data_IF_444059914720
#
_entry.id   IF_444059914720
#
_cell.length_a   1.000
_cell.length_b   1.000
_cell.length_c   1.000
_cell.angle_alpha   90.00
_cell.angle_beta   90.00
_cell.angle_gamma   90.00
#
_symmetry.space_group_name_H-M   'P 1'
#
loop_
_entity.id
_entity.type
_entity.pdbx_description
1 polymer ?
#
# COMPACT_ATOMS: atom_id res chain seq x y z
N UNK A 1 -49.04 -27.69 -13.15
CA UNK A 1 -47.86 -28.07 -11.53
C UNK A 1 -46.96 -27.12 -11.76
N UNK A 2 -46.68 -26.13 -11.42
CA UNK A 2 -45.30 -25.02 -10.96
C UNK A 2 -44.31 -25.51 -9.48
N UNK A 3 -43.50 -26.75 -10.10
CA UNK A 3 -42.27 -26.63 -9.14
C UNK A 3 -41.82 -25.75 -8.93
N UNK A 4 -41.78 -24.84 -8.03
CA UNK A 4 -41.00 -23.83 -7.63
C UNK A 4 -40.06 -24.97 -6.46
N UNK A 5 -38.97 -24.68 -6.59
CA UNK A 5 -37.62 -25.49 -6.00
C UNK A 5 -37.55 -24.55 -4.75
N UNK A 6 -37.98 -25.14 -3.47
CA UNK A 6 -37.93 -24.68 -2.22
C UNK A 6 -36.76 -24.60 -1.89
N UNK A 7 -35.56 -23.09 -1.79
CA UNK A 7 -34.80 -22.48 -1.74
C UNK A 7 -34.94 -22.95 -0.27
N UNK A 8 -34.30 -23.63 0.23
CA UNK A 8 -34.60 -24.09 1.80
C UNK A 8 -33.90 -23.06 2.68
N UNK A 9 -34.97 -22.55 3.35
CA UNK A 9 -34.80 -21.24 4.19
C UNK A 9 -33.34 -21.40 5.19
N UNK A 10 -33.50 -22.44 5.31
CA UNK A 10 -31.71 -23.08 6.18
C UNK A 10 -30.62 -23.02 5.55
N UNK A 11 -30.84 -23.46 3.94
CA UNK A 11 -29.82 -23.41 3.10
C UNK A 11 -28.87 -22.07 3.25
N UNK A 12 -29.82 -20.70 2.83
CA UNK A 12 -29.01 -19.56 2.50
C UNK A 12 -28.31 -18.86 4.46
N UNK A 13 -29.22 -18.78 5.08
CA UNK A 13 -28.28 -18.67 6.16
C UNK A 13 -27.03 -19.84 6.77
N UNK A 14 -26.86 -21.11 6.76
CA UNK A 14 -25.62 -21.31 6.49
C UNK A 14 -24.44 -21.40 5.32
N UNK A 15 -24.82 -20.76 3.90
CA UNK A 15 -23.89 -20.74 3.02
C UNK A 15 -23.63 -18.94 3.67
N UNK A 16 -24.65 -18.38 4.12
CA UNK A 16 -24.04 -16.89 4.12
C UNK A 16 -22.97 -16.81 5.24
N UNK A 17 -23.70 -17.55 6.41
CA UNK A 17 -22.56 -18.07 7.86
C UNK A 17 -21.02 -18.52 7.37
N UNK A 18 -21.82 -19.91 6.41
CA UNK A 18 -19.86 -20.21 5.93
C UNK A 18 -18.66 -19.01 5.30
N UNK A 19 -19.27 -17.97 4.52
CA UNK A 19 -18.94 -17.51 3.78
C UNK A 19 -18.22 -15.88 4.63
N UNK A 20 -19.03 -15.76 5.80
CA UNK A 20 -18.86 -15.19 6.67
C UNK A 20 -17.69 -15.08 7.22
N UNK A 21 -17.56 -16.46 7.88
CA UNK A 21 -16.44 -16.98 8.86
C UNK A 21 -15.26 -17.67 7.87
N UNK A 22 -15.58 -17.88 6.31
CA UNK A 22 -14.26 -17.88 6.37
C UNK A 22 -13.35 -16.49 5.49
N UNK A 23 -14.79 -15.53 5.37
CA UNK A 23 -13.94 -13.99 5.15
C UNK A 23 -13.54 -13.62 6.27
N UNK A 24 -13.85 -13.96 7.59
CA UNK A 24 -13.35 -13.06 8.70
C UNK A 24 -11.92 -14.20 9.27
N UNK A 25 -12.19 -15.39 8.87
CA UNK A 25 -10.40 -15.96 9.43
C UNK A 25 -9.23 -15.61 8.22
N UNK A 26 -10.03 -15.36 6.61
CA UNK A 26 -8.64 -14.42 5.94
C UNK A 26 -8.24 -13.46 6.71
N UNK A 27 -9.12 -12.45 7.04
CA UNK A 27 -8.90 -11.16 7.50
C UNK A 27 -8.40 -11.16 8.42
N UNK A 28 -8.32 -12.04 9.36
CA UNK A 28 -7.30 -12.25 10.95
C UNK A 28 -6.07 -12.94 10.03
N UNK A 29 -6.08 -13.94 9.45
CA UNK A 29 -4.95 -14.00 9.21
C UNK A 29 -3.74 -13.02 8.48
N UNK A 30 -4.70 -12.18 7.21
CA UNK A 30 -4.06 -10.96 6.08
C UNK A 30 -3.53 -9.67 7.38
N UNK A 31 -4.34 -9.94 8.58
CA UNK A 31 -3.87 -8.61 9.69
C UNK A 31 -2.81 -9.51 10.05
N UNK A 32 -2.37 -10.63 11.19
CA UNK A 32 -1.85 -10.83 11.48
C UNK A 32 -0.29 -11.12 10.54
N UNK A 33 -0.56 -11.69 9.20
CA UNK A 33 0.59 -11.84 8.58
C UNK A 33 1.06 -10.51 8.12
N UNK A 34 0.44 -9.28 8.16
CA UNK A 34 0.87 -7.68 7.95
C UNK A 34 1.35 -7.09 8.86
N UNK A 35 1.46 -7.80 10.63
CA UNK A 35 1.92 -7.26 11.85
C UNK A 35 3.50 -8.12 11.67
N UNK A 36 3.36 -9.24 10.93
CA UNK A 36 4.89 -10.07 11.24
C UNK A 36 5.88 -8.90 10.75
N UNK A 37 5.74 -8.05 9.74
CA UNK A 37 6.89 -7.09 8.98
C UNK A 37 6.74 -5.57 9.11
N UNK A 38 8.07 -5.70 9.98
CA UNK A 38 8.37 -4.42 10.05
C UNK A 38 8.05 -2.79 9.54
N UNK A 39 8.17 -1.72 9.61
CA UNK A 39 7.86 -1.20 9.22
C UNK A 39 8.59 -0.78 7.43
N UNK A 40 9.97 -0.52 8.16
CA UNK A 40 11.38 -0.60 7.69
C UNK A 40 11.12 -1.58 6.44
N UNK A 41 10.72 -2.98 6.30
CA UNK A 41 10.45 -4.18 5.84
C UNK A 41 9.37 -3.46 4.55
N UNK A 42 8.21 -3.27 4.82
CA UNK A 42 6.78 -2.71 4.33
C UNK A 42 7.13 -1.79 3.04
N UNK A 43 7.83 -0.83 4.11
CA UNK A 43 8.43 0.64 3.15
C UNK A 43 9.49 -0.20 1.71
N UNK A 44 10.24 -0.79 2.06
CA UNK A 44 11.73 -1.24 1.17
C UNK A 44 11.02 -2.37 0.30
N UNK A 45 9.67 -2.77 0.63
CA UNK A 45 9.23 -3.73 -0.65
C UNK A 45 8.22 -3.16 -1.39
N UNK A 46 7.39 -2.08 -0.75
CA UNK A 46 6.42 -1.34 -1.37
C UNK A 46 6.73 -0.47 -2.60
N UNK A 47 8.14 0.62 -1.75
CA UNK A 47 8.19 1.72 -2.68
C UNK A 47 10.15 1.41 -2.95
N UNK A 48 11.02 0.77 -2.62
CA UNK A 48 12.27 0.32 -2.97
C UNK A 48 12.79 1.83 -2.35
N UNK A 49 12.11 3.12 -2.68
CA UNK A 49 13.05 3.90 -2.31
C UNK A 49 11.52 5.03 -2.27
N UNK A 50 11.35 5.54 -0.75
CA UNK A 50 10.42 6.35 -0.78
C UNK A 50 10.06 7.75 -1.49
N UNK A 51 8.94 8.17 -2.01
CA UNK A 51 9.02 9.46 -2.32
C UNK A 51 9.87 10.74 -1.44
N UNK A 52 9.25 10.52 -0.14
CA UNK A 52 10.61 11.36 0.66
C UNK A 52 11.87 11.21 0.82
N UNK A 53 12.43 10.17 0.15
CA UNK A 53 14.09 9.83 0.37
C UNK A 53 14.88 10.92 -0.97
N UNK A 54 13.45 11.18 -1.94
CA UNK A 54 13.92 11.86 -3.22
C UNK A 54 13.05 13.36 -3.21
N UNK A 55 12.26 13.72 -2.15
CA UNK A 55 11.51 14.68 -2.25
C UNK A 55 12.60 16.23 -2.63
N UNK A 56 13.52 16.21 -1.72
CA UNK A 56 14.14 17.50 -2.25
C UNK A 56 15.26 17.51 -3.38
N UNK A 57 15.39 16.62 -3.90
CA UNK A 57 16.32 16.33 -4.99
C UNK A 57 15.61 16.35 -6.38
N UNK A 58 13.92 15.86 -6.02
CA UNK A 58 12.90 16.11 -7.33
C UNK A 58 12.25 18.30 -7.32
N UNK A 59 12.57 18.44 -6.10
CA UNK A 59 12.36 19.84 -6.20
C UNK A 59 13.37 20.38 -6.74
N UNK A 60 14.79 20.41 -6.24
CA UNK A 60 15.71 20.98 -6.85
C UNK A 60 15.58 21.03 -8.61
N UNK A 61 15.57 19.78 -8.98
CA UNK A 61 15.49 19.22 -10.21
C UNK A 61 13.66 19.68 -10.89
N UNK A 62 12.99 19.85 -10.72
CA UNK A 62 11.55 20.15 -10.67
C UNK A 62 11.27 19.53 -11.58
N UNK A 63 11.40 18.10 -10.97
CA UNK A 63 10.05 16.67 -11.33
C UNK A 63 9.07 16.48 -10.56
N UNK A 64 9.20 17.61 -9.23
CA UNK A 64 7.49 17.52 -8.20
C UNK A 64 6.96 17.79 -8.95
N UNK A 65 5.78 17.24 -8.87
CA UNK A 65 4.18 18.26 -9.50
C UNK A 65 4.26 19.27 -8.68
N UNK A 66 4.36 20.72 -9.26
CA UNK A 66 3.76 21.56 -8.76
C UNK A 66 2.66 22.45 -8.82
N UNK A 67 1.87 21.60 -9.10
CA UNK A 67 0.25 22.01 -9.48
C UNK A 67 0.00 22.44 -8.28
N UNK A 68 -0.57 23.88 -8.23
CA UNK A 68 -0.90 24.59 -7.35
C UNK A 68 0.15 25.09 -5.88
N UNK A 69 0.90 25.30 -6.15
CA UNK A 69 2.06 26.07 -5.43
C UNK A 69 3.76 26.22 -6.03
N UNK A 70 3.84 27.14 -6.11
CA UNK A 70 5.27 28.37 -6.17
C UNK A 70 6.35 27.04 -6.58
N UNK A 71 6.85 26.81 -7.33
CA UNK A 71 7.91 25.88 -7.44
C UNK A 71 9.26 26.48 -7.40
N UNK A 72 9.43 27.51 -7.97
CA UNK A 72 10.39 28.96 -7.92
C UNK A 72 10.71 29.06 -5.79
N UNK A 73 9.77 29.53 -5.39
CA UNK A 73 9.74 29.65 -4.18
C UNK A 73 10.26 28.41 -3.55
N UNK A 74 9.63 27.00 -3.52
CA UNK A 74 9.94 25.90 -3.19
C UNK A 74 11.47 25.57 -3.47
N UNK A 75 12.16 25.57 -4.65
CA UNK A 75 13.57 25.45 -5.02
C UNK A 75 14.53 26.36 -3.54
N UNK A 76 14.17 27.68 -4.02
CA UNK A 76 14.74 28.84 -3.50
C UNK A 76 14.72 28.03 -1.30
N UNK A 77 13.61 27.51 -0.89
CA UNK A 77 13.78 26.88 0.49
C UNK A 77 14.69 25.51 0.24
N UNK A 78 14.81 24.74 -0.48
CA UNK A 78 14.86 23.80 0.00
C UNK A 78 16.38 23.15 -0.72
N UNK A 79 16.61 23.94 -1.51
CA UNK A 79 18.30 23.58 -2.79
C UNK A 79 19.19 23.21 -1.82
N UNK A 80 19.17 23.82 -0.23
CA UNK A 80 20.29 23.26 0.37
C UNK A 80 20.32 21.90 0.91
N UNK A 81 18.90 21.16 0.89
CA UNK A 81 18.30 19.94 1.36
C UNK A 81 19.31 18.83 0.41
N UNK A 82 18.56 19.27 -0.62
CA UNK A 82 19.05 18.16 -2.25
C UNK A 82 20.60 18.03 -1.74
N UNK A 83 21.46 19.08 -1.17
CA UNK A 83 23.07 18.52 -0.88
C UNK A 83 23.15 17.72 0.32
N UNK A 84 22.53 17.90 0.97
CA UNK A 84 22.63 16.94 2.82
C UNK A 84 22.87 15.26 2.38
N UNK A 85 22.94 15.71 3.73
CA UNK A 85 22.87 13.61 3.72
C UNK A 85 21.52 13.24 4.20
N UNK A 86 20.89 12.27 3.57
CA UNK A 86 20.05 10.98 3.82
C UNK A 86 19.55 11.26 5.19
N UNK A 87 20.31 11.59 6.04
CA UNK A 87 19.58 11.68 7.52
C UNK A 87 19.49 13.12 7.83
N UNK A 88 19.81 13.32 7.25
CA UNK A 88 19.43 15.21 7.43
C UNK A 88 18.13 15.45 6.41
N UNK A 89 18.01 15.17 5.47
CA UNK A 89 16.66 15.00 3.93
C UNK A 89 15.70 13.99 4.98
N UNK A 90 16.29 12.90 5.86
CA UNK A 90 14.53 12.16 6.86
C UNK A 90 14.80 13.44 7.82
N UNK A 91 15.69 13.73 8.45
CA UNK A 91 15.30 14.62 9.55
C UNK A 91 14.22 15.56 9.33
N UNK A 92 14.54 16.41 7.81
CA UNK A 92 13.85 17.81 7.46
C UNK A 92 12.45 17.22 7.30
N UNK A 93 11.98 15.97 6.79
CA UNK A 93 10.96 15.11 5.99
C UNK A 93 10.40 15.29 6.87
N UNK A 94 10.81 14.55 8.24
CA UNK A 94 9.90 14.28 9.62
C UNK A 94 9.65 15.45 10.01
N UNK A 95 10.23 16.34 10.49
CA UNK A 95 9.96 17.69 10.94
C UNK A 95 9.22 18.42 10.29
N UNK A 96 9.08 18.66 8.68
CA UNK A 96 7.70 19.16 7.90
C UNK A 96 6.18 17.97 8.25
N UNK A 97 6.47 16.87 8.57
CA UNK A 97 5.14 16.06 8.38
C UNK A 97 4.73 16.71 9.77
N UNK A 98 5.46 16.31 10.60
CA UNK A 98 4.96 16.68 12.07
C UNK A 98 4.44 18.00 12.03
N UNK A 99 5.30 18.94 11.40
CA UNK A 99 4.63 20.55 11.31
C UNK A 99 3.34 20.59 10.68
N UNK A 100 3.03 19.82 10.03
CA UNK A 100 1.99 19.49 9.24
C UNK A 100 0.70 19.16 10.38
N UNK A 101 1.09 18.09 10.65
CA UNK A 101 0.13 17.36 11.91
C UNK A 101 0.26 18.53 13.06
N UNK A 102 0.83 19.02 13.45
CA UNK A 102 0.72 19.65 15.14
C UNK A 102 -0.41 21.31 14.48
N UNK A 103 -0.53 21.57 12.64
CA UNK A 103 -1.32 22.83 12.57
C UNK A 103 -2.27 22.34 11.99
N UNK A 104 -2.32 20.97 12.06
CA UNK A 104 -3.86 20.30 11.72
C UNK A 104 -4.26 20.57 10.47
N UNK A 105 -3.37 20.09 9.34
CA UNK A 105 -3.75 20.38 7.90
C UNK A 105 -4.28 19.22 7.49
N UNK A 106 -5.74 18.89 7.64
CA UNK A 106 -6.68 17.40 7.90
C UNK A 106 -6.44 17.04 6.10
N UNK A 107 -6.31 17.78 5.22
CA UNK A 107 -5.79 17.41 3.96
C UNK A 107 -4.61 16.41 4.02
N UNK A 108 -3.27 16.81 4.54
CA UNK A 108 -2.21 16.12 4.35
C UNK A 108 -2.14 15.17 5.81
N UNK A 109 -3.18 14.91 6.77
CA UNK A 109 -3.35 13.98 7.65
C UNK A 109 -3.86 12.96 6.77
N UNK A 110 -4.99 13.30 5.95
CA UNK A 110 -5.71 12.13 5.34
C UNK A 110 -4.77 11.45 4.56
N UNK A 111 -4.20 12.28 3.85
CA UNK A 111 -3.42 11.62 2.66
C UNK A 111 -2.41 11.07 3.06
N UNK A 112 -1.48 10.93 4.41
CA UNK A 112 -0.91 10.16 5.12
C UNK A 112 -1.35 8.78 5.70
N UNK A 113 -2.57 8.94 6.16
CA UNK A 113 -3.67 7.99 6.14
C UNK A 113 -4.31 6.91 5.41
N UNK A 114 -3.99 7.55 4.40
CA UNK A 114 -4.17 6.61 2.89
C UNK A 114 -3.10 5.70 2.07
N UNK A 115 -1.84 6.73 2.31
CA UNK A 115 -0.67 6.04 1.98
C UNK A 115 -0.22 4.96 2.94
N UNK A 116 -0.65 5.19 4.13
CA UNK A 116 -0.27 3.99 5.01
C UNK A 116 -1.45 3.13 4.47
N UNK A 117 -2.36 3.13 4.91
CA UNK A 117 -3.74 1.82 4.46
C UNK A 117 -2.90 1.34 2.86
N UNK A 118 -3.05 1.77 1.74
CA UNK A 118 -2.33 1.84 0.49
C UNK A 118 -1.35 0.68 0.44
N UNK A 119 -0.06 0.89 1.50
CA UNK A 119 1.12 0.51 1.64
C UNK A 119 0.47 -0.97 2.76
N UNK A 120 -0.42 -0.94 3.46
CA UNK A 120 -0.83 -2.10 4.15
C UNK A 120 -1.53 -3.13 3.38
N UNK A 121 -2.10 -2.49 2.41
CA UNK A 121 -2.98 -3.34 1.73
C UNK A 121 -1.94 -4.25 0.41
N UNK A 122 -0.98 -3.20 -0.20
CA UNK A 122 -0.17 -3.69 -0.89
C UNK A 122 0.69 -4.71 0.04
N UNK A 123 1.02 -4.90 0.95
CA UNK A 123 2.00 -6.00 1.61
C UNK A 123 1.19 -7.25 2.29
N UNK A 124 -0.17 -6.95 2.07
CA UNK A 124 -1.41 -8.03 2.60
C UNK A 124 -1.42 -8.96 1.49
N UNK A 125 -1.46 -8.04 -0.19
CA UNK A 125 -1.37 -9.20 -1.06
C UNK A 125 -0.10 -9.64 -1.08
N UNK A 126 1.19 -9.31 -0.40
CA UNK A 126 2.15 -10.06 -1.08
C UNK A 126 2.56 -11.43 -0.21
N UNK A 127 2.06 -10.85 1.34
CA UNK A 127 2.15 -11.79 2.00
C UNK A 127 0.95 -13.06 1.98
N UNK A 128 -0.34 -12.87 0.90
CA UNK A 128 -1.02 -13.82 0.42
C UNK A 128 -0.53 -14.70 -1.16
N UNK A 129 0.49 -13.95 -1.61
CA UNK A 129 1.30 -14.72 -2.58
C UNK A 129 2.28 -15.23 -1.93
N UNK A 130 2.69 -14.98 -0.95
CA UNK A 130 4.35 -16.14 -0.31
C UNK A 130 3.23 -17.17 0.40
N UNK A 131 2.37 -17.39 0.79
CA UNK A 131 1.45 -18.28 1.23
C UNK A 131 0.56 -19.27 0.17
N UNK A 132 0.29 -18.76 -0.89
CA UNK A 132 0.11 -19.45 -1.68
C UNK A 132 0.89 -19.79 -2.70
N UNK A 133 2.07 -19.44 -2.74
CA UNK A 133 3.31 -20.25 -3.28
C UNK A 133 3.51 -21.36 -2.24
N UNK A 134 3.37 -21.00 -0.90
CA UNK A 134 4.30 -22.10 0.20
C UNK A 134 2.94 -23.59 -0.19
N UNK A 135 1.60 -23.13 -0.33
CA UNK A 135 0.27 -23.93 -0.40
C UNK A 135 0.38 -24.77 -2.16
N UNK A 136 1.14 -24.12 -3.14
CA UNK A 136 1.42 -25.13 -3.93
C UNK A 136 2.28 -26.19 -3.65
N UNK A 137 3.63 -25.62 -3.27
CA UNK A 137 4.87 -26.25 -2.88
C UNK A 137 4.54 -27.56 -2.25
N UNK A 138 3.80 -28.09 -1.41
CA UNK A 138 2.90 -28.53 -0.66
C UNK A 138 2.50 -29.33 -1.26
N UNK A 139 1.54 -28.61 -2.14
CA UNK A 139 0.44 -29.76 -3.09
C UNK A 139 0.98 -30.88 -4.32
N UNK A 140 2.00 -29.65 -4.67
CA UNK A 140 2.85 -30.21 -5.54
C UNK A 140 3.38 -31.52 -4.89
N UNK A 141 4.36 -31.46 -3.63
CA UNK A 141 4.59 -32.89 -2.78
C UNK A 141 3.75 -33.97 -2.57
N UNK A 142 2.46 -33.22 -2.39
CA UNK A 142 1.43 -34.37 -1.69
C UNK A 142 0.94 -34.98 -3.00
N UNK A 143 1.06 -34.35 -4.33
CA UNK A 143 -0.44 -35.16 -5.17
C UNK A 143 1.12 -35.96 -6.05
N UNK A 144 2.31 -35.74 -5.54
CA UNK A 144 3.32 -36.27 -6.85
C UNK A 144 3.46 -35.94 -8.17
N UNK A 145 2.40 -34.63 -8.80
CA UNK A 145 2.10 -33.92 -10.07
C UNK A 145 2.43 -32.44 -9.89
N UNK A 146 2.94 -32.27 -10.73
CA UNK A 146 3.31 -30.65 -10.92
C UNK A 146 2.28 -29.84 -11.38
N UNK A 147 0.90 -30.66 -12.34
CA UNK A 147 0.01 -30.26 -13.49
C UNK A 147 -1.06 -29.65 -12.57
N UNK A 148 -1.42 -30.48 -12.05
CA UNK A 148 -2.72 -30.78 -11.42
C UNK A 148 -2.85 -29.36 -10.43
N UNK A 149 -1.97 -28.63 -9.03
CA UNK A 149 -1.87 -28.10 -8.52
C UNK A 149 -1.75 -27.07 -8.89
N UNK A 150 -0.74 -26.44 -10.48
CA UNK A 150 -0.81 -25.27 -11.08
C UNK A 150 -1.76 -25.30 -12.04
N UNK A 151 -2.66 -25.93 -12.59
CA UNK A 151 -3.96 -25.65 -13.34
C UNK A 151 -4.85 -25.05 -12.14
N UNK A 152 -5.07 -25.77 -10.96
CA UNK A 152 -6.27 -25.27 -9.91
C UNK A 152 -5.59 -23.74 -9.37
N UNK A 153 -4.71 -23.46 -9.35
CA UNK A 153 -3.95 -22.25 -8.32
C UNK A 153 -3.31 -20.57 -9.58
N UNK A 154 -3.41 -20.95 -10.73
CA UNK A 154 -3.47 -20.77 -12.02
C UNK A 154 -3.79 -19.27 -12.02
N UNK A 155 -5.02 -18.98 -12.13
CA UNK A 155 -6.51 -17.78 -11.85
C UNK A 155 -6.20 -17.20 -10.61
N UNK A 156 -6.00 -18.02 -9.24
CA UNK A 156 -5.79 -17.20 -8.04
C UNK A 156 -4.39 -16.40 -8.00
N UNK A 157 -3.49 -16.65 -8.61
CA UNK A 157 -2.25 -16.61 -8.56
C UNK A 157 -2.00 -15.34 -9.95
N UNK A 158 -2.58 -15.67 -10.95
CA UNK A 158 -3.14 -14.23 -11.92
C UNK A 158 -3.36 -12.91 -10.98
N UNK A 159 -4.36 -13.33 -10.44
CA UNK A 159 -5.31 -12.11 -9.80
C UNK A 159 -4.07 -11.45 -8.71
N UNK A 160 -3.92 -12.44 -7.59
CA UNK A 160 -2.68 -11.86 -6.87
C UNK A 160 -1.65 -11.21 -6.95
N UNK A 161 -1.19 -11.42 -8.55
CA UNK A 161 -0.11 -10.91 -9.42
C UNK A 161 -0.42 -9.20 -9.80
N UNK A 162 -1.90 -9.21 -10.08
CA UNK A 162 -2.21 -8.29 -10.81
C UNK A 162 -2.96 -7.08 -10.08
N UNK A 163 -2.92 -7.37 -8.41
CA UNK A 163 -3.59 -6.93 -7.25
C UNK A 163 -2.27 -6.42 -6.53
N UNK A 164 -0.94 -7.09 -6.26
CA UNK A 164 0.04 -6.55 -6.18
C UNK A 164 0.61 -5.49 -7.14
N UNK A 165 0.43 -5.30 -8.52
CA UNK A 165 0.72 -4.13 -9.65
C UNK A 165 -0.03 -3.19 -9.05
N UNK A 166 -1.02 -3.32 -8.92
CA UNK A 166 -2.47 -2.30 -9.04
C UNK A 166 -2.12 -1.46 -7.56
N UNK A 167 -1.84 -2.30 -6.58
CA UNK A 167 -2.17 -1.84 -5.55
C UNK A 167 -0.47 -1.18 -4.56
N UNK A 168 0.57 -1.57 -5.77
CA UNK A 168 2.06 -0.97 -6.01
C UNK A 168 1.76 0.39 -6.58
N UNK A 169 1.05 0.32 -7.14
CA UNK A 169 1.19 1.61 -8.08
C UNK A 169 0.11 3.01 -7.28
N UNK A 170 -0.82 2.41 -6.87
CA UNK A 170 -1.20 2.99 -6.22
C UNK A 170 -0.78 3.50 -4.46
N UNK A 171 -0.01 2.60 -3.70
CA UNK A 171 0.93 3.13 -3.12
C UNK A 171 1.32 3.89 -3.36
N UNK A 172 1.92 4.25 -4.79
CA UNK A 172 3.18 5.17 -4.70
C UNK A 172 2.79 6.35 -5.15
N UNK A 173 1.21 6.51 -6.16
CA UNK A 173 0.43 7.72 -6.18
C UNK A 173 0.17 8.46 -5.08
N UNK A 174 -0.35 7.77 -4.76
CA UNK A 174 -0.19 8.27 -2.81
C UNK A 174 0.39 8.80 -2.07
N UNK A 175 1.78 8.05 -1.61
CA UNK A 175 2.75 8.77 -1.35
C UNK A 175 3.90 9.87 -2.17
N UNK A 176 3.69 10.25 -3.64
CA UNK A 176 3.95 11.16 -4.00
C UNK A 176 3.27 12.57 -3.54
N UNK A 177 1.18 12.27 -3.99
CA UNK A 177 0.50 13.01 -3.64
C UNK A 177 0.82 13.78 -2.17
N UNK A 178 1.25 13.01 -1.28
CA UNK A 178 1.33 13.41 -0.02
C UNK A 178 2.41 14.16 0.17
N UNK A 179 3.60 14.10 -0.48
CA UNK A 179 4.99 14.77 -0.41
C UNK A 179 4.09 16.23 -1.24
N UNK A 180 3.99 16.14 -2.34
CA UNK A 180 3.19 17.51 -2.73
C UNK A 180 2.69 18.30 -1.65
N UNK A 181 1.41 17.49 -0.85
CA UNK A 181 0.62 18.49 0.35
C UNK A 181 1.12 18.73 0.76
N UNK A 182 2.26 17.86 1.27
CA UNK A 182 3.27 18.64 2.54
C UNK A 182 4.25 19.97 2.04
N UNK A 183 4.86 20.15 0.98
CA UNK A 183 5.95 20.77 0.38
C UNK A 183 4.55 22.20 0.06
N UNK A 184 3.53 21.58 -0.28
CA UNK A 184 2.71 22.89 -1.02
C UNK A 184 2.34 23.83 0.21
N UNK A 185 1.81 23.02 1.39
CA UNK A 185 1.35 23.75 2.94
C UNK A 185 2.35 24.29 3.02
N UNK A 186 3.83 24.20 3.21
CA UNK A 186 4.99 24.89 4.17
C UNK A 186 5.48 25.88 3.26
N UNK A 187 5.66 25.79 2.18
CA UNK A 187 5.76 26.97 0.50
C UNK A 187 4.42 28.02 0.83
N UNK A 188 3.45 27.73 1.29
CA UNK A 188 1.96 28.48 1.17
C UNK A 188 2.14 29.28 2.72
N UNK A 189 2.55 28.69 3.60
CA UNK A 189 2.74 29.46 5.45
C UNK A 189 3.99 30.01 5.69
N UNK A 190 4.93 30.15 4.72
CA UNK A 190 6.01 30.94 4.55
C UNK A 190 6.53 31.93 3.90
#
# INVERSE_FOLDING_TARGET
HSVHPFLDNTILPYIILKIYSRNLIYSILVFVLNELWSDKAKTKIVYRKMPSDTVFSDIASGKIDATGFDLVKAQKMYTHMSKATANQQTAEWNRLLKKSRDSGWGNVIEAERLQLMTRDICMSTVSLLIMTGIVLVVLVIVSMSVWNPIKMLAIPLMYLVTMLFVSRTAAKKRADRLVTMVVKNDVQSS
#
